data_IF_543457618183
#
_entry.id   IF_543457618183
#
_cell.length_a   1.000
_cell.length_b   1.000
_cell.length_c   1.000
_cell.angle_alpha   90.00
_cell.angle_beta   90.00
_cell.angle_gamma   90.00
#
_symmetry.space_group_name_H-M   'P 1'
#
loop_
_entity.id
_entity.type
_entity.pdbx_description
1 polymer ?
#
# COMPACT_ATOMS: atom_id res chain seq x y z
N UNK A 1 -4.22 14.71 -16.05
CA UNK A 1 -5.39 13.54 -16.30
C UNK A 1 -5.56 13.01 -14.98
N UNK A 2 -4.30 12.49 -14.74
CA UNK A 2 -4.13 11.76 -13.46
C UNK A 2 -4.40 11.96 -12.08
N UNK A 3 -4.27 13.50 -12.08
CA UNK A 3 -4.47 14.23 -11.02
C UNK A 3 -6.05 14.15 -11.18
N UNK A 4 -6.71 14.81 -12.25
CA UNK A 4 -7.89 14.98 -12.03
C UNK A 4 -9.16 13.73 -11.83
N UNK A 5 -8.39 12.49 -12.20
CA UNK A 5 -9.06 11.78 -12.41
C UNK A 5 -9.12 10.88 -10.90
N UNK A 6 -7.75 11.02 -9.91
CA UNK A 6 -7.67 10.84 -8.53
C UNK A 6 -8.19 11.48 -7.76
N UNK A 7 -8.83 12.81 -7.61
CA UNK A 7 -9.75 13.39 -7.40
C UNK A 7 -11.49 13.08 -7.42
N UNK A 8 -11.63 12.74 -8.82
CA UNK A 8 -13.01 11.92 -9.01
C UNK A 8 -13.58 10.51 -8.60
N UNK A 9 -12.00 10.06 -8.60
CA UNK A 9 -12.36 8.62 -8.32
C UNK A 9 -12.29 8.68 -6.46
N UNK A 10 -11.57 9.08 -5.66
CA UNK A 10 -10.77 9.56 -4.64
C UNK A 10 -13.09 10.16 -3.87
N UNK A 11 -13.04 10.73 -4.77
CA UNK A 11 -14.67 11.48 -3.91
C UNK A 11 -15.78 10.43 -3.87
N UNK A 12 -16.04 10.36 -5.19
CA UNK A 12 -17.17 9.52 -5.60
C UNK A 12 -17.30 8.13 -6.30
N UNK A 13 -16.08 7.57 -6.23
CA UNK A 13 -15.80 6.06 -7.06
C UNK A 13 -15.02 5.68 -8.42
N UNK A 14 -15.22 5.37 -8.80
CA UNK A 14 -14.94 4.50 -9.67
C UNK A 14 -15.88 5.19 -11.05
N UNK A 15 -17.33 5.13 -11.14
CA UNK A 15 -18.08 5.33 -11.98
C UNK A 15 -18.02 6.73 -12.22
N UNK A 16 -17.83 7.70 -11.48
CA UNK A 16 -17.27 9.41 -11.47
C UNK A 16 -16.47 9.52 -12.43
N UNK A 17 -15.48 8.23 -12.78
CA UNK A 17 -13.84 8.58 -13.72
C UNK A 17 -14.58 8.43 -15.38
N UNK A 18 -14.88 9.20 -15.60
CA UNK A 18 -15.11 9.35 -17.60
C UNK A 18 -14.27 10.44 -18.54
N UNK A 19 -13.89 9.72 -19.53
CA UNK A 19 -13.68 10.74 -20.34
C UNK A 19 -14.09 12.37 -20.44
N UNK A 20 -15.19 12.23 -19.99
CA UNK A 20 -15.77 13.90 -20.19
C UNK A 20 -15.81 14.43 -18.71
N UNK A 21 -15.91 13.86 -17.40
CA UNK A 21 -15.28 14.18 -16.22
C UNK A 21 -13.84 14.46 -15.90
N UNK A 22 -13.39 13.50 -16.43
CA UNK A 22 -11.57 14.31 -16.40
C UNK A 22 -11.44 15.32 -16.84
N UNK A 23 -11.96 15.39 -18.62
CA UNK A 23 -11.36 16.47 -19.31
C UNK A 23 -12.66 18.00 -18.45
N UNK A 24 -13.45 17.77 -18.06
CA UNK A 24 -13.81 18.74 -17.36
C UNK A 24 -13.39 19.24 -16.50
N UNK A 25 -12.84 18.52 -15.79
CA UNK A 25 -11.88 18.56 -14.32
C UNK A 25 -10.21 19.23 -14.55
N UNK A 26 -10.13 18.39 -15.56
CA UNK A 26 -8.94 19.04 -15.61
C UNK A 26 -8.39 20.19 -16.46
N UNK A 27 -9.41 20.70 -17.60
CA UNK A 27 -9.80 22.03 -18.45
C UNK A 27 -8.82 21.80 -19.53
N UNK A 28 -8.76 20.33 -19.99
CA UNK A 28 -8.56 19.65 -21.57
C UNK A 28 -9.31 19.09 -22.33
N UNK A 29 -9.42 19.12 -23.38
CA UNK A 29 -10.10 18.45 -24.73
C UNK A 29 -9.90 16.55 -24.45
N UNK A 30 -11.35 16.22 -24.70
CA UNK A 30 -11.08 14.55 -25.03
C UNK A 30 -9.95 14.37 -26.15
N UNK A 31 -9.55 15.27 -27.13
CA UNK A 31 -8.53 14.74 -27.93
C UNK A 31 -7.32 14.87 -27.32
N UNK A 32 -6.86 15.65 -26.00
CA UNK A 32 -5.68 15.78 -25.72
C UNK A 32 -5.89 14.43 -24.54
N UNK A 33 -6.71 14.06 -24.18
CA UNK A 33 -6.93 12.17 -23.83
C UNK A 33 -6.95 11.26 -24.21
N UNK A 34 -7.12 11.25 -25.35
CA UNK A 34 -6.74 10.22 -26.65
C UNK A 34 -4.98 10.12 -26.73
N UNK A 35 -4.91 11.19 -26.89
CA UNK A 35 -3.27 11.65 -26.87
C UNK A 35 -2.66 10.56 -26.16
N UNK A 36 -3.05 10.65 -24.64
CA UNK A 36 -2.44 10.57 -23.40
C UNK A 36 -2.56 8.84 -22.94
N UNK A 37 -4.39 8.49 -23.12
CA UNK A 37 -4.47 7.29 -22.69
C UNK A 37 -5.69 6.44 -23.82
N UNK A 38 -5.43 5.90 -24.16
CA UNK A 38 -6.32 4.72 -24.71
C UNK A 38 -7.68 4.81 -24.26
N UNK A 39 -7.66 4.47 -22.98
CA UNK A 39 -9.14 4.56 -22.20
C UNK A 39 -9.05 4.72 -20.92
N UNK A 40 -10.47 5.03 -20.26
CA UNK A 40 -10.31 5.08 -18.81
C UNK A 40 -9.88 4.12 -17.74
N UNK A 41 -9.91 2.97 -18.27
CA UNK A 41 -9.36 1.58 -17.40
C UNK A 41 -7.49 2.20 -17.40
N UNK A 42 -7.24 2.88 -18.59
CA UNK A 42 -5.49 2.66 -18.66
C UNK A 42 -5.37 4.02 -17.43
N UNK A 43 -6.25 5.24 -17.98
CA UNK A 43 -6.18 6.39 -16.75
C UNK A 43 -6.80 5.84 -15.80
N UNK A 44 -6.99 5.12 -15.23
CA UNK A 44 -7.25 4.71 -13.72
C UNK A 44 -5.81 3.03 -13.06
N UNK A 45 -5.69 2.42 -13.64
CA UNK A 45 -4.46 2.12 -13.80
C UNK A 45 -3.28 3.11 -13.72
N UNK A 46 -3.15 3.92 -14.70
CA UNK A 46 -1.95 5.23 -14.25
C UNK A 46 -2.23 5.69 -12.60
N UNK A 47 -3.70 6.41 -12.20
CA UNK A 47 -3.94 6.95 -11.22
C UNK A 47 -3.75 5.84 -9.80
N UNK A 48 -3.72 4.47 -10.38
CA UNK A 48 -3.87 3.55 -9.33
C UNK A 48 -2.30 3.87 -8.98
N UNK A 49 -0.99 3.49 -9.75
CA UNK A 49 0.24 3.17 -10.01
C UNK A 49 1.07 4.95 -9.45
N UNK A 50 0.54 6.21 -9.26
CA UNK A 50 1.12 7.07 -8.96
C UNK A 50 0.76 7.09 -7.39
N UNK A 51 -0.64 6.46 -6.71
CA UNK A 51 -0.80 7.03 -5.55
C UNK A 51 -0.06 5.86 -5.03
N UNK A 52 0.30 4.78 -5.79
CA UNK A 52 1.58 3.40 -5.16
C UNK A 52 2.79 3.99 -5.01
N UNK A 53 3.24 4.86 -5.73
CA UNK A 53 4.38 5.56 -6.07
C UNK A 53 4.88 6.10 -5.05
N UNK A 54 3.64 7.05 -4.41
CA UNK A 54 3.42 8.05 -3.27
C UNK A 54 3.64 7.29 -2.02
N UNK A 55 3.26 5.97 -1.60
CA UNK A 55 2.64 5.42 -0.61
C UNK A 55 4.37 4.61 -0.21
N UNK A 56 4.83 3.69 -1.65
CA UNK A 56 6.18 3.92 -1.51
C UNK A 56 7.46 4.45 -1.33
N UNK A 57 7.37 5.86 -1.70
CA UNK A 57 8.34 7.19 -1.10
C UNK A 57 7.50 7.33 0.37
N UNK A 58 6.83 7.13 0.89
CA UNK A 58 6.62 7.58 2.14
C UNK A 58 6.84 6.17 2.67
N UNK A 59 6.86 5.21 2.84
CA UNK A 59 6.96 4.01 3.64
C UNK A 59 9.18 4.04 3.29
N UNK A 60 9.44 4.07 2.45
CA UNK A 60 11.18 4.24 2.28
C UNK A 60 11.40 5.21 3.04
N UNK A 61 11.11 6.42 3.21
CA UNK A 61 11.92 7.76 4.20
C UNK A 61 10.93 7.29 5.45
N UNK A 62 10.00 6.75 5.97
CA UNK A 62 9.60 6.50 7.23
C UNK A 62 10.56 5.66 7.96
N UNK A 63 10.76 4.40 7.14
CA UNK A 63 11.79 3.24 7.31
C UNK A 63 12.85 3.30 7.30
N UNK A 64 13.52 4.22 6.86
CA UNK A 64 15.12 4.84 6.55
C UNK A 64 15.77 4.97 7.94
N UNK A 65 17.05 4.14 8.14
CA UNK A 65 17.95 4.40 9.62
C UNK A 65 17.10 4.52 10.58
N UNK A 66 16.58 3.53 10.44
CA UNK A 66 16.16 3.09 12.06
C UNK A 66 16.95 1.54 12.94
N UNK A 67 17.14 1.72 13.70
CA UNK A 67 18.05 0.43 14.62
C UNK A 67 17.63 -0.38 14.50
N UNK A 68 16.40 -0.82 14.30
CA UNK A 68 16.21 -2.56 14.61
C UNK A 68 14.61 -2.66 13.54
N UNK A 69 14.70 -3.68 13.47
CA UNK A 69 13.40 -4.63 12.62
C UNK A 69 11.88 -3.99 13.52
N UNK A 70 11.82 -3.96 14.22
CA UNK A 70 10.71 -3.68 15.06
C UNK A 70 10.38 -1.98 15.33
N UNK A 71 11.39 -1.49 15.22
CA UNK A 71 11.18 0.16 14.84
C UNK A 71 10.74 0.15 13.51
N UNK A 72 11.41 -0.17 12.27
CA UNK A 72 11.18 -0.52 10.59
C UNK A 72 9.78 -0.96 11.01
N UNK A 73 9.36 -2.06 11.22
CA UNK A 73 7.78 -2.67 10.98
C UNK A 73 6.62 -1.79 11.67
N UNK A 74 6.86 -0.83 12.81
CA UNK A 74 6.61 -0.20 13.67
C UNK A 74 6.38 1.27 12.49
N UNK A 75 7.67 1.56 12.13
CA UNK A 75 6.83 3.07 11.28
C UNK A 75 6.75 2.60 9.85
N UNK A 76 6.48 1.42 8.98
CA UNK A 76 5.69 0.83 8.42
C UNK A 76 4.17 0.59 8.41
N UNK A 77 3.64 0.64 9.42
CA UNK A 77 2.42 0.20 9.48
C UNK A 77 1.90 1.66 10.02
N UNK A 78 2.72 2.46 10.88
CA UNK A 78 2.00 3.75 11.17
C UNK A 78 2.16 4.99 9.89
N UNK A 79 2.83 4.50 9.01
CA UNK A 79 3.22 5.12 7.98
C UNK A 79 1.75 4.90 6.63
N UNK A 80 1.47 3.56 6.87
CA UNK A 80 0.35 3.27 6.14
C UNK A 80 -0.74 3.72 6.46
N UNK A 81 -0.72 3.58 7.66
CA UNK A 81 -2.16 4.44 8.03
C UNK A 81 -2.58 5.91 8.62
N UNK A 82 -1.12 6.36 8.66
CA UNK A 82 -1.09 7.78 8.59
C UNK A 82 -1.30 8.41 7.17
N UNK A 83 -0.71 7.70 6.07
CA UNK A 83 -0.86 8.11 4.63
C UNK A 83 -2.24 7.55 3.99
N UNK A 84 -3.27 6.56 4.56
CA UNK A 84 -4.41 6.77 4.43
C UNK A 84 -5.26 7.56 5.24
N UNK A 85 -5.02 8.14 6.49
CA UNK A 85 -6.09 9.00 7.33
C UNK A 85 -5.50 10.75 6.64
N UNK A 86 -4.57 10.38 6.14
CA UNK A 86 -4.33 12.10 6.07
C UNK A 86 -4.84 12.73 4.32
N UNK A 87 -5.12 11.63 3.77
CA UNK A 87 -5.88 11.90 2.69
C UNK A 87 -6.66 10.54 2.36
N UNK A 88 -7.94 10.43 2.60
CA UNK A 88 -8.63 9.28 2.77
C UNK A 88 -9.37 8.77 1.14
N UNK A 89 -8.75 9.54 0.07
CA UNK A 89 -8.93 9.22 -1.16
C UNK A 89 -8.19 8.05 -1.49
N UNK A 90 -6.68 8.36 -1.02
CA UNK A 90 -5.54 7.20 -1.08
C UNK A 90 -6.00 6.09 -0.75
N UNK A 91 -6.56 5.89 0.56
CA UNK A 91 -6.81 4.72 1.15
C UNK A 91 -8.26 3.79 0.46
N UNK A 92 -8.97 4.84 0.02
CA UNK A 92 -9.53 4.42 -0.61
C UNK A 92 -9.62 3.84 -2.09
N UNK A 93 -8.89 4.24 -3.23
CA UNK A 93 -8.25 3.86 -4.09
C UNK A 93 -7.21 2.35 -4.08
N UNK A 94 -6.80 2.60 -2.48
CA UNK A 94 -5.52 1.77 -2.72
C UNK A 94 -6.03 0.52 -2.09
N UNK A 95 -7.10 0.31 -0.89
CA UNK A 95 -7.46 -0.75 0.18
C UNK A 95 -9.06 -0.71 -0.31
N UNK A 96 -9.81 -0.20 -0.86
CA UNK A 96 -11.17 0.00 -1.14
C UNK A 96 -12.00 -0.22 -2.12
N UNK A 97 -12.11 0.63 -3.16
CA UNK A 97 -12.30 0.35 -3.94
C UNK A 97 -11.69 -0.28 -5.47
N UNK A 98 -10.29 -0.14 -5.50
CA UNK A 98 -9.63 -1.52 -6.08
C UNK A 98 -9.96 -2.89 -6.05
N UNK A 99 -10.81 -3.50 -5.24
CA UNK A 99 -11.60 -4.77 -5.00
C UNK A 99 -12.12 -5.07 -6.15
N UNK A 100 -12.82 -4.02 -6.93
CA UNK A 100 -14.00 -4.43 -7.00
C UNK A 100 -13.89 -4.23 -9.14
N UNK A 101 -12.95 -3.38 -9.24
CA UNK A 101 -12.78 -3.39 -10.88
C UNK A 101 -11.28 -4.30 -11.19
N UNK A 102 -11.56 -4.80 -12.43
CA UNK A 102 -10.51 -5.77 -12.72
C UNK A 102 -9.06 -5.59 -13.17
N UNK A 103 -9.38 -4.29 -13.68
CA UNK A 103 -8.00 -3.73 -13.85
C UNK A 103 -6.96 -3.42 -12.47
N UNK A 104 -7.92 -2.62 -11.52
CA UNK A 104 -7.52 -2.11 -10.67
C UNK A 104 -6.93 -3.46 -9.27
N UNK A 105 -8.09 -4.82 -9.94
CA UNK A 105 -7.55 -6.23 -9.28
C UNK A 105 -6.23 -6.34 -9.98
N UNK A 106 -5.95 -6.19 -11.02
CA UNK A 106 -4.71 -6.67 -11.68
C UNK A 106 -3.45 -5.94 -11.21
N UNK A 107 -3.54 -4.64 -11.08
CA UNK A 107 -2.64 -3.68 -10.82
C UNK A 107 -2.18 -4.02 -9.11
N UNK A 108 -3.37 -4.03 -8.48
CA UNK A 108 -2.81 -4.17 -6.93
C UNK A 108 -1.52 -5.76 -7.00
N UNK A 109 -2.52 -6.51 -7.75
CA UNK A 109 -1.82 -8.25 -7.60
C UNK A 109 -0.13 -7.88 -7.85
N UNK A 110 0.26 -7.30 -9.10
CA UNK A 110 1.38 -6.52 -8.94
C UNK A 110 1.81 -6.32 -8.47
N UNK A 111 1.27 -5.19 -7.61
CA UNK A 111 1.85 -4.57 -6.56
C UNK A 111 2.27 -5.65 -5.36
N UNK A 112 1.74 -6.33 -5.29
CA UNK A 112 1.62 -7.23 -3.44
C UNK A 112 2.88 -8.46 -4.64
N UNK A 113 3.04 -8.69 -5.49
CA UNK A 113 4.46 -9.33 -5.99
C UNK A 113 5.63 -8.76 -6.43
N UNK A 114 5.48 -7.35 -6.34
CA UNK A 114 6.93 -6.21 -6.43
C UNK A 114 6.93 -6.49 -4.36
N UNK A 115 5.91 -6.09 -4.11
CA UNK A 115 6.38 -6.30 -2.50
C UNK A 115 6.96 -7.33 -1.14
N UNK A 116 6.39 -8.35 -2.58
CA UNK A 116 6.61 -9.65 -2.04
C UNK A 116 8.33 -10.06 -2.45
N UNK A 117 8.87 -10.05 -3.97
CA UNK A 117 10.43 -9.55 -3.80
C UNK A 117 11.03 -9.17 -3.20
N UNK A 118 10.39 -7.67 -3.34
CA UNK A 118 11.59 -6.72 -2.40
C UNK A 118 12.04 -7.64 -0.44
N UNK A 119 10.75 -7.87 -0.06
CA UNK A 119 11.17 -8.90 1.08
C UNK A 119 12.05 -9.75 1.01
N UNK A 120 11.70 -10.71 -0.07
CA UNK A 120 13.05 -11.59 -0.79
C UNK A 120 14.36 -11.65 -0.80
N UNK A 121 14.34 -10.37 -1.66
CA UNK A 121 15.80 -9.98 -1.57
C UNK A 121 16.36 -9.43 -0.57
N UNK A 122 15.49 -8.78 0.57
CA UNK A 122 16.47 -7.90 1.85
C UNK A 122 17.16 -9.40 2.74
N UNK A 123 16.61 -10.39 2.40
CA UNK A 123 17.68 -11.49 3.36
C UNK A 123 17.63 -12.94 2.23
N UNK A 124 18.48 -13.47 1.78
CA UNK A 124 18.90 -14.61 1.36
C UNK A 124 19.51 -15.62 2.01
N UNK A 125 20.12 -14.95 3.56
CA UNK A 125 20.53 -16.11 4.19
C UNK A 125 19.62 -16.20 5.51
N UNK A 126 19.04 -15.57 6.17
CA UNK A 126 18.00 -16.34 7.33
C UNK A 126 16.75 -16.64 6.64
N UNK A 127 16.13 -16.06 5.33
CA UNK A 127 15.00 -17.35 5.39
C UNK A 127 15.06 -18.83 5.49
N UNK A 128 14.54 -19.71 5.87
CA UNK A 128 15.02 -21.17 6.41
C UNK A 128 14.47 -22.02 4.98
N UNK A 129 13.36 -20.96 4.35
CA UNK A 129 13.42 -21.66 2.96
C UNK A 129 12.48 -20.74 2.23
N UNK A 130 12.33 -20.68 0.88
CA UNK A 130 11.73 -19.83 -0.20
C UNK A 130 10.00 -19.67 0.25
N UNK A 131 10.02 -21.22 0.24
CA UNK A 131 8.37 -21.23 0.65
C UNK A 131 8.00 -20.27 2.25
N UNK A 132 8.56 -20.42 3.40
CA UNK A 132 8.53 -19.18 4.34
C UNK A 132 8.28 -17.90 4.14
N UNK A 133 9.47 -17.49 3.30
CA UNK A 133 9.37 -15.94 2.88
C UNK A 133 8.35 -15.61 1.87
N UNK A 134 7.92 -16.39 0.83
CA UNK A 134 6.56 -16.53 0.29
C UNK A 134 5.51 -15.94 1.02
N UNK A 135 5.32 -16.83 2.07
CA UNK A 135 4.06 -17.31 3.01
C UNK A 135 4.40 -15.91 3.82
N UNK A 136 5.51 -15.54 4.48
CA UNK A 136 5.51 -14.40 5.31
C UNK A 136 5.19 -13.21 4.54
N UNK A 137 5.67 -12.80 3.37
CA UNK A 137 5.43 -12.36 2.76
C UNK A 137 4.09 -11.55 2.47
N UNK A 138 3.30 -12.67 1.56
CA UNK A 138 1.69 -13.17 1.11
C UNK A 138 0.68 -12.68 2.52
N UNK A 139 0.96 -12.86 4.10
CA UNK A 139 0.14 -12.79 4.69
C UNK A 139 0.68 -11.28 5.31
N UNK A 140 1.31 -10.76 5.77
CA UNK A 140 2.11 -9.51 5.86
C UNK A 140 1.15 -8.75 4.93
N UNK A 141 1.42 -8.80 3.25
CA UNK A 141 0.97 -7.90 2.43
C UNK A 141 -0.37 -7.85 3.21
N UNK A 142 -1.46 -8.95 2.88
CA UNK A 142 -2.58 -9.56 3.41
C UNK A 142 -3.00 -8.53 4.86
N UNK A 143 -2.71 -8.51 5.31
CA UNK A 143 -2.71 -8.50 6.90
C UNK A 143 -2.58 -6.86 6.80
N UNK A 144 -1.58 -6.01 6.00
CA UNK A 144 -1.75 -4.22 6.05
C UNK A 144 -2.56 -3.93 5.15
N UNK A 145 -2.89 -4.52 4.30
CA UNK A 145 -4.02 -4.13 3.20
C UNK A 145 -5.59 -4.20 3.99
N UNK A 146 -5.87 -5.16 4.84
CA UNK A 146 -7.13 -5.61 5.64
C UNK A 146 -6.62 -4.39 6.76
N UNK A 147 -5.93 -4.23 7.45
CA UNK A 147 -5.84 -3.02 8.03
C UNK A 147 -5.91 -1.64 8.18
N UNK A 148 -5.36 -1.70 6.89
CA UNK A 148 -5.50 -0.32 6.46
C UNK A 148 -7.00 -0.06 5.76
N UNK A 149 -7.74 -1.20 5.25
CA UNK A 149 -9.23 -0.83 4.89
C UNK A 149 -10.09 -0.93 6.69
N UNK A 150 -9.84 -1.73 7.19
CA UNK A 150 -10.73 -1.37 8.73
C UNK A 150 -10.49 -0.26 9.23
N UNK A 151 -9.15 0.34 9.52
CA UNK A 151 -9.07 1.75 9.92
C UNK A 151 -9.77 2.79 9.19
N UNK A 152 -9.49 2.90 7.75
CA UNK A 152 -10.58 3.68 7.06
C UNK A 152 -11.78 3.61 7.62
N UNK A 153 -11.85 2.31 7.39
CA UNK A 153 -14.20 1.99 8.04
C UNK A 153 -14.19 2.44 9.46
N UNK A 154 -13.29 3.12 10.29
CA UNK A 154 -13.22 3.29 11.55
C UNK A 154 -13.82 2.20 12.55
N UNK A 155 -13.47 0.60 12.11
CA UNK A 155 -14.09 -0.17 12.91
C UNK A 155 -12.40 -0.55 14.36
N UNK A 156 -11.63 0.04 14.16
CA UNK A 156 -10.40 0.12 14.56
C UNK A 156 -10.40 0.92 15.86
N UNK A 157 -11.10 1.79 15.85
CA UNK A 157 -11.73 2.98 16.79
C UNK A 157 -10.95 4.38 16.22
N UNK A 158 -10.23 5.37 16.98
CA UNK A 158 -9.95 6.48 16.48
C UNK A 158 -8.05 6.94 16.65
N UNK A 159 -7.93 5.63 17.88
CA UNK A 159 -6.45 6.00 18.18
C UNK A 159 -5.87 5.32 17.64
N UNK A 160 -4.04 5.87 16.77
CA UNK A 160 -3.86 5.21 15.78
C UNK A 160 -2.72 4.08 16.44
N UNK A 161 -2.31 4.91 17.96
CA UNK A 161 -0.98 4.13 18.71
C UNK A 161 -1.53 2.93 19.15
N UNK A 162 -2.44 2.60 19.66
CA UNK A 162 -3.03 1.33 20.31
C UNK A 162 -3.05 0.07 19.11
N UNK A 163 -3.45 0.46 18.14
CA UNK A 163 -3.68 -0.02 16.79
C UNK A 163 -2.56 -0.49 16.50
N UNK A 164 -1.52 0.40 15.98
CA UNK A 164 -0.35 0.16 15.39
C UNK A 164 1.01 -0.61 16.45
N UNK A 165 0.80 -0.53 17.83
CA UNK A 165 1.07 -1.41 18.78
C UNK A 165 0.59 -2.63 19.16
N UNK A 166 -0.80 -3.31 18.75
CA UNK A 166 -1.26 -4.08 18.50
C UNK A 166 -0.87 -5.11 17.50
N UNK A 167 -0.42 -4.33 15.91
CA UNK A 167 -0.24 -4.88 14.87
C UNK A 167 1.13 -5.33 15.33
N UNK A 168 2.01 -4.63 15.47
CA UNK A 168 3.52 -5.02 15.96
C UNK A 168 3.49 -6.02 16.87
N UNK A 169 3.16 -6.29 17.81
CA UNK A 169 2.66 -7.61 18.52
C UNK A 169 2.27 -9.08 17.93
N UNK A 170 1.50 -8.81 17.15
CA UNK A 170 1.05 -9.56 16.39
C UNK A 170 1.79 -10.26 15.37
N UNK A 171 2.40 -9.19 14.57
CA UNK A 171 3.80 -9.32 13.31
C UNK A 171 4.83 -9.95 14.25
N UNK A 172 5.61 -9.36 14.87
CA UNK A 172 6.67 -10.15 15.62
C UNK A 172 6.68 -9.96 17.52
N UNK A 173 5.64 -11.38 17.40
CA UNK A 173 5.83 -11.92 18.92
C UNK A 173 7.37 -12.09 19.53
N UNK A 174 6.79 -11.69 20.77
CA UNK A 174 8.30 -11.45 21.50
C UNK A 174 8.96 -12.85 21.97
N UNK A 175 10.06 -13.25 21.46
CA UNK A 175 10.84 -14.02 21.07
C UNK A 175 11.61 -14.20 20.02
N UNK A 176 11.43 -13.81 18.92
CA UNK A 176 11.74 -13.80 17.43
C UNK A 176 13.72 -13.14 16.99
N UNK A 177 13.53 -11.86 17.98
CA UNK A 177 14.95 -11.07 18.04
C UNK A 177 15.93 -11.86 18.94
N UNK A 178 15.94 -12.84 19.83
CA UNK A 178 16.56 -13.35 21.12
C UNK A 178 17.39 -14.53 20.17
N UNK A 179 17.22 -14.82 19.00
CA UNK A 179 18.10 -16.17 18.22
C UNK A 179 19.42 -15.85 17.63
N UNK A 180 19.34 -14.75 17.06
CA UNK A 180 20.55 -13.80 16.33
C UNK A 180 21.63 -13.60 17.09
N UNK A 181 21.85 -13.27 18.49
CA UNK A 181 22.83 -12.64 19.38
C UNK A 181 23.52 -14.01 20.10
N UNK A 182 23.22 -15.26 19.89
CA UNK A 182 23.74 -16.54 21.15
C UNK A 182 24.88 -17.09 19.47
N UNK A 183 24.75 -16.67 18.63
CA UNK A 183 25.59 -17.93 17.52
C UNK A 183 26.61 -17.09 17.16
N UNK A 184 27.51 -15.81 17.86
CA UNK A 184 28.51 -15.10 17.50
C UNK A 184 29.62 -15.42 18.46
N UNK A 185 28.91 -16.18 19.45
CA UNK A 185 29.88 -16.29 20.78
C UNK A 185 30.25 -17.77 21.19
N UNK A 186 30.70 -18.40 20.14
CA UNK A 186 31.34 -20.27 20.66
C UNK A 186 32.56 -20.42 19.30
#
# INVERSE_FOLDING_TARGET
MVRAAYELFGENGEPAVTVRSVCRRSALNTRYFYESFRDTDELLGATYDDVVADLIGTLVEAMSNLPDDRARLRAGITAVLDFSSNDPRRGKILFTESRTNPVLAERRSATQELLRRSVLDEDPATSPTRTAGLVSAAMYSGAMAELARAWLLGTLGADLEPVVEAAVRLLMPAGAGAGAASAANR
#
